data_IF_124547189793
#
_entry.id   IF_124547189793
#
_cell.length_a   1.000
_cell.length_b   1.000
_cell.length_c   1.000
_cell.angle_alpha   90.00
_cell.angle_beta   90.00
_cell.angle_gamma   90.00
#
_symmetry.space_group_name_H-M   'P 1'
#
loop_
_entity.id
_entity.type
_entity.pdbx_description
1 polymer ?
#
# COMPACT_ATOMS: atom_id res chain seq x y z
N UNK A 1 11.37 22.50 15.87
CA UNK A 1 10.28 21.86 15.13
C UNK A 1 11.61 21.04 14.93
N UNK A 2 11.32 19.21 14.87
CA UNK A 2 12.94 18.35 14.15
C UNK A 2 12.14 18.39 13.15
N UNK A 3 12.67 17.82 11.90
CA UNK A 3 12.51 17.13 10.95
C UNK A 3 13.30 15.87 11.04
N UNK A 4 12.35 14.98 12.15
CA UNK A 4 12.86 13.38 12.13
C UNK A 4 12.63 12.38 10.90
N UNK A 5 13.14 13.04 9.95
CA UNK A 5 13.00 12.19 8.57
C UNK A 5 14.12 11.36 8.46
N UNK A 6 14.01 10.10 8.87
CA UNK A 6 14.40 8.86 8.74
C UNK A 6 15.56 8.91 7.90
N UNK A 7 17.06 8.66 7.29
CA UNK A 7 17.60 8.91 6.24
C UNK A 7 17.77 7.83 5.13
N UNK A 8 17.15 6.80 5.99
CA UNK A 8 17.46 5.35 5.53
C UNK A 8 16.59 4.78 4.80
N UNK A 9 15.16 5.44 4.07
CA UNK A 9 14.08 5.46 3.30
C UNK A 9 13.64 6.66 2.59
N UNK A 10 14.05 7.13 1.22
CA UNK A 10 14.10 8.32 0.44
C UNK A 10 12.95 8.24 0.32
N UNK A 11 11.76 7.20 0.64
CA UNK A 11 10.09 7.15 0.26
C UNK A 11 9.02 6.87 0.97
N UNK A 12 9.20 7.44 2.71
CA UNK A 12 8.73 7.68 3.84
C UNK A 12 7.39 8.72 3.65
N UNK A 13 6.59 8.23 2.83
CA UNK A 13 5.34 9.03 2.52
C UNK A 13 4.58 9.17 3.87
N UNK A 14 4.05 10.06 4.34
CA UNK A 14 2.70 9.81 5.21
C UNK A 14 1.51 9.23 4.75
N UNK A 15 1.01 8.20 5.80
CA UNK A 15 -0.38 7.82 5.42
C UNK A 15 -1.42 9.12 4.73
N UNK A 16 -1.94 10.08 5.15
CA UNK A 16 -2.46 10.62 4.42
C UNK A 16 -1.85 10.83 2.82
N UNK A 17 -0.56 10.68 2.77
CA UNK A 17 0.00 11.09 0.90
C UNK A 17 -0.69 9.66 0.27
N UNK A 18 0.16 8.67 0.96
CA UNK A 18 -0.70 6.78 0.39
C UNK A 18 -1.99 6.74 0.13
N UNK A 19 -2.94 7.66 1.02
CA UNK A 19 -4.17 7.52 0.61
C UNK A 19 -4.73 8.32 -0.46
N UNK A 20 -4.35 9.45 -0.58
CA UNK A 20 -4.34 10.30 -1.77
C UNK A 20 -3.99 9.42 -3.40
N UNK A 21 -2.58 8.93 -2.95
CA UNK A 21 -2.15 7.79 -4.32
C UNK A 21 -3.58 7.02 -4.26
N UNK A 22 -3.95 6.00 -3.49
CA UNK A 22 -4.49 5.31 -3.70
C UNK A 22 -5.94 5.66 -4.30
N UNK A 23 -6.49 7.00 -3.35
CA UNK A 23 -8.01 7.35 -3.93
C UNK A 23 -7.27 7.97 -5.63
N UNK A 24 -6.58 8.44 -6.28
CA UNK A 24 -6.46 8.80 -7.34
C UNK A 24 -6.04 7.32 -8.87
N UNK A 25 -5.65 6.15 -8.03
CA UNK A 25 -5.82 4.83 -8.50
C UNK A 25 -7.21 4.40 -8.78
N UNK A 26 -8.08 4.38 -7.81
CA UNK A 26 -9.59 3.98 -7.45
C UNK A 26 -9.99 4.87 -8.60
N UNK A 27 -10.16 6.06 -8.35
CA UNK A 27 -10.33 7.06 -9.43
C UNK A 27 -10.28 6.84 -11.24
N UNK A 28 -8.83 6.08 -11.40
CA UNK A 28 -8.66 6.15 -12.42
C UNK A 28 -8.12 7.35 -13.02
N UNK A 29 -7.64 8.65 -12.14
CA UNK A 29 -7.01 9.72 -12.19
C UNK A 29 -5.41 9.45 -12.52
N UNK A 30 -5.28 9.07 -14.65
CA UNK A 30 -3.91 9.10 -14.77
C UNK A 30 -4.47 8.44 -15.88
N UNK A 31 -2.82 8.45 -16.52
CA UNK A 31 -2.71 7.51 -18.13
C UNK A 31 -2.50 6.28 -17.25
N UNK A 32 -2.54 4.83 -17.66
CA UNK A 32 -2.09 3.42 -17.05
C UNK A 32 -0.67 3.31 -16.40
N UNK A 33 0.13 3.95 -17.00
CA UNK A 33 1.31 4.31 -16.82
C UNK A 33 1.75 5.07 -15.27
N UNK A 34 1.36 5.95 -14.74
CA UNK A 34 0.88 6.95 -13.90
C UNK A 34 0.22 6.28 -13.09
N UNK A 35 -0.55 5.47 -13.35
CA UNK A 35 -1.56 4.54 -12.30
C UNK A 35 -0.13 3.28 -11.91
N UNK A 36 0.10 2.13 -12.85
CA UNK A 36 1.06 1.69 -11.86
C UNK A 36 2.48 2.14 -11.56
N UNK A 37 1.93 3.59 -11.97
CA UNK A 37 4.10 3.78 -11.41
C UNK A 37 3.41 4.63 -9.57
N UNK A 38 2.63 4.84 -9.29
CA UNK A 38 2.08 5.01 -8.12
C UNK A 38 1.14 4.34 -7.21
N UNK A 39 0.65 3.19 -7.98
CA UNK A 39 0.83 1.07 -7.33
C UNK A 39 2.25 1.14 -6.72
N UNK A 40 2.87 1.07 -7.67
CA UNK A 40 4.31 0.87 -7.30
C UNK A 40 4.65 1.34 -6.02
N UNK A 41 4.61 2.53 -5.63
CA UNK A 41 4.83 3.21 -4.98
C UNK A 41 4.02 2.77 -3.58
N UNK A 42 3.21 2.50 -3.88
CA UNK A 42 2.44 2.16 -2.63
C UNK A 42 2.46 1.15 -2.10
N UNK A 43 3.17 -0.03 -2.92
CA UNK A 43 3.73 -1.35 -2.36
C UNK A 43 4.37 -1.30 -1.99
N UNK A 44 6.14 -0.23 -2.85
CA UNK A 44 7.19 -0.13 -1.47
C UNK A 44 7.02 0.19 -0.14
N UNK A 45 5.91 0.90 0.01
CA UNK A 45 6.02 1.75 1.32
C UNK A 45 4.72 1.55 2.05
N UNK A 46 4.16 0.03 1.94
CA UNK A 46 2.83 -0.75 2.95
C UNK A 46 3.75 -2.29 2.97
N UNK A 47 3.51 -2.88 3.94
CA UNK A 47 4.10 -4.30 4.35
C UNK A 47 3.01 -5.22 3.88
N UNK A 48 2.06 -4.83 3.21
CA UNK A 48 1.14 -5.85 2.39
C UNK A 48 1.36 -6.29 1.16
N UNK A 49 2.04 -7.44 0.69
CA UNK A 49 2.57 -7.28 -0.48
C UNK A 49 1.19 -7.77 -1.74
N UNK A 50 -0.06 -7.97 -1.16
CA UNK A 50 -1.28 -7.85 -2.22
C UNK A 50 -2.11 -6.42 -2.01
N UNK A 51 -1.17 -4.89 -1.77
CA UNK A 51 -2.38 -3.95 -1.83
C UNK A 51 -2.71 -3.79 -3.05
N UNK A 52 -2.51 -4.07 -4.38
CA UNK A 52 -3.32 -3.86 -5.50
C UNK A 52 -4.52 -5.12 -5.68
N UNK A 53 -4.31 -5.80 -4.62
CA UNK A 53 -5.56 -6.67 -4.70
C UNK A 53 -6.58 -6.05 -3.53
N UNK A 54 -6.18 -5.53 -2.42
CA UNK A 54 -7.53 -4.69 -2.09
C UNK A 54 -8.15 -3.24 -2.64
N UNK A 55 -7.61 -3.06 -4.09
CA UNK A 55 -7.84 -2.02 -4.67
C UNK A 55 -8.53 -2.45 -6.11
N UNK A 56 -8.63 -3.85 -6.79
CA UNK A 56 -9.30 -3.94 -7.89
C UNK A 56 -9.58 -5.30 -7.44
N UNK A 57 -9.85 -5.95 -7.05
CA UNK A 57 -10.22 -7.12 -6.60
C UNK A 57 -11.15 -7.07 -4.98
N UNK A 58 -11.28 -6.38 -4.19
CA UNK A 58 -12.14 -6.33 -3.27
C UNK A 58 -13.23 -5.76 -3.00
N UNK A 59 -14.30 -6.86 -3.08
CA UNK A 59 -16.08 -6.58 -2.55
C UNK A 59 -16.31 -5.89 -1.40
N UNK A 60 -15.27 -5.07 -0.77
CA UNK A 60 -15.92 -4.81 0.36
C UNK A 60 -16.10 -2.90 0.11
N UNK A 61 -15.95 -2.41 -0.77
CA UNK A 61 -16.19 -1.34 -1.15
C UNK A 61 -15.28 -0.41 -0.49
N UNK A 62 -14.06 -0.82 -0.03
CA UNK A 62 -13.15 -0.19 0.58
C UNK A 62 -13.28 1.41 0.36
N UNK A 63 -12.84 2.18 1.29
CA UNK A 63 -11.99 3.42 0.86
C UNK A 63 -10.93 3.50 0.81
N UNK A 64 -10.19 4.48 -0.43
CA UNK A 64 -9.10 4.79 0.01
C UNK A 64 -7.72 4.56 1.49
N UNK A 65 -8.50 4.96 2.30
CA UNK A 65 -8.22 5.27 3.39
C UNK A 65 -8.18 3.64 4.46
N UNK A 66 -9.23 3.03 4.02
CA UNK A 66 -9.14 1.65 4.62
C UNK A 66 -8.20 1.00 4.02
N UNK A 67 -8.09 0.78 2.59
CA UNK A 67 -7.12 0.32 1.69
C UNK A 67 -5.93 0.08 2.42
N UNK A 68 -5.11 1.55 2.93
CA UNK A 68 -3.78 1.78 3.38
C UNK A 68 -3.78 1.90 4.80
N UNK A 69 -4.91 1.58 5.42
CA UNK A 69 -5.24 1.17 7.15
C UNK A 69 -4.74 -0.10 7.37
N UNK A 70 -4.95 -1.11 6.00
CA UNK A 70 -5.20 -2.54 6.25
C UNK A 70 -3.93 -3.13 5.25
N UNK A 71 -3.39 -2.22 4.69
CA UNK A 71 -2.41 -2.75 4.22
C UNK A 71 -0.81 -2.36 5.42
N UNK A 72 -0.89 -1.30 5.72
CA UNK A 72 -0.08 -0.89 6.79
C UNK A 72 -0.23 -2.08 8.41
N UNK A 73 -1.69 -2.25 8.27
CA UNK A 73 -1.87 -3.27 9.70
C UNK A 73 -1.64 -4.87 9.25
N UNK A 74 -0.64 -4.87 8.17
CA UNK A 74 -1.04 -6.31 7.50
C UNK A 74 0.36 -6.45 7.99
N UNK A 75 0.06 -8.25 9.10
CA UNK A 75 0.88 -9.07 9.66
C UNK A 75 1.19 -10.25 9.15
N UNK A 76 2.47 -10.40 8.31
CA UNK A 76 2.66 -11.93 7.60
C UNK A 76 2.21 -12.98 8.83
N UNK A 77 1.25 -13.42 8.74
CA UNK A 77 1.25 -14.97 9.44
C UNK A 77 2.35 -15.72 9.19
N UNK A 78 3.18 -15.97 10.13
CA UNK A 78 3.93 -16.61 9.70
C UNK A 78 3.95 -18.06 9.96
N UNK A 79 3.91 -18.96 8.64
CA UNK A 79 2.82 -20.44 8.59
C UNK A 79 4.28 -21.19 9.68
N UNK A 80 4.12 -22.37 10.05
CA UNK A 80 5.13 -23.18 10.63
C UNK A 80 5.91 -24.12 9.36
N UNK A 81 6.96 -24.61 9.25
CA UNK A 81 7.72 -25.38 8.45
C UNK A 81 6.83 -26.35 7.90
N UNK A 82 5.98 -26.62 6.91
CA UNK A 82 5.41 -28.07 6.34
C UNK A 82 7.04 -29.08 6.43
N UNK A 83 6.72 -29.49 7.17
CA UNK A 83 7.67 -31.15 7.39
C UNK A 83 6.88 -31.49 6.59
N UNK A 84 7.59 -31.63 5.06
CA UNK A 84 7.46 -32.86 4.19
C UNK A 84 7.79 -33.85 4.63
N UNK A 85 7.37 -35.16 5.09
CA UNK A 85 7.62 -36.45 5.39
C UNK A 85 7.68 -37.58 4.07
#
# INVERSE_FOLDING_TARGET
>A
MSLDRDPLNPQSLSRSELIQLVEKIIRGEGTEEELDSMLTVVMQNTPHPGISNLIYWDDRDLSAAEIVDEALRYQPIFLPPHQSS
#
